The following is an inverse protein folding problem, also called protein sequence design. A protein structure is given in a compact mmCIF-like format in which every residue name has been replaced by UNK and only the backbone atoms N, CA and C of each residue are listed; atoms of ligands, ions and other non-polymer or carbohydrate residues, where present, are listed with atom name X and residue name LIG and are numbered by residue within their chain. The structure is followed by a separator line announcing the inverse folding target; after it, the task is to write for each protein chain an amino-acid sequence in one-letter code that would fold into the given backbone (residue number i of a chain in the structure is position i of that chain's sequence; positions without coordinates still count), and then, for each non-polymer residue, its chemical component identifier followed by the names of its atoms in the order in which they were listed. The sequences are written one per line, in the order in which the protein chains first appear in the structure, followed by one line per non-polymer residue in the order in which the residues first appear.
data_IF_123161260787
#
_entry.id   IF_123161260787
#
_cell.length_a   1.000
_cell.length_b   1.000
_cell.length_c   1.000
_cell.angle_alpha   90.00
_cell.angle_beta   90.00
_cell.angle_gamma   90.00
#
_symmetry.space_group_name_H-M   'P 1'
#
loop_
_entity.id
_entity.type
_entity.pdbx_description
1 polymer ?
#
# COMPACT_ATOMS: atom_id res chain seq x y z
N UNK A 1 -52.12 -5.11 4.46
CA UNK A 1 -51.17 -6.03 3.74
C UNK A 1 -49.85 -5.15 4.04
N UNK A 2 -49.46 -5.66 5.59
CA UNK A 2 -48.15 -5.10 5.75
C UNK A 2 -46.80 -5.27 4.80
N UNK A 3 -46.55 -3.90 4.29
CA UNK A 3 -45.10 -4.80 3.57
C UNK A 3 -44.00 -4.42 5.18
N UNK A 4 -43.79 -5.96 5.28
CA UNK A 4 -42.81 -6.68 5.65
C UNK A 4 -41.14 -6.14 4.81
N UNK A 5 -40.74 -5.05 5.55
CA UNK A 5 -39.61 -4.11 5.54
C UNK A 5 -38.66 -4.73 5.97
N UNK A 6 -37.96 -6.16 5.47
CA UNK A 6 -37.07 -6.65 5.83
C UNK A 6 -35.91 -5.86 5.44
N UNK A 7 -35.75 -5.37 6.42
CA UNK A 7 -33.95 -4.72 6.22
C UNK A 7 -33.15 -5.69 7.04
N UNK A 8 -32.77 -7.22 6.33
CA UNK A 8 -31.88 -7.39 7.16
C UNK A 8 -30.51 -7.12 7.28
N UNK A 9 -30.16 -8.03 8.15
CA UNK A 9 -28.27 -7.44 8.53
C UNK A 9 -27.59 -7.80 7.27
N UNK A 10 -27.54 -8.65 6.69
CA UNK A 10 -27.12 -9.34 5.43
C UNK A 10 -26.09 -7.87 4.41
N UNK A 11 -26.70 -6.91 4.47
CA UNK A 11 -26.17 -5.52 3.40
C UNK A 11 -24.97 -5.40 3.97
N UNK A 12 -25.08 -5.07 5.49
CA UNK A 12 -23.49 -4.63 6.09
C UNK A 12 -22.56 -5.98 5.47
N UNK A 13 -23.17 -7.58 6.33
CA UNK A 13 -22.09 -8.26 5.79
C UNK A 13 -21.41 -8.40 4.22
N UNK A 14 -22.24 -8.28 3.22
CA UNK A 14 -21.78 -8.38 2.03
C UNK A 14 -21.11 -7.37 1.54
N UNK A 15 -21.80 -5.85 2.05
CA UNK A 15 -20.55 -5.07 2.21
C UNK A 15 -19.18 -4.99 2.46
N UNK A 16 -19.36 -5.72 3.49
CA UNK A 16 -17.44 -6.09 4.57
C UNK A 16 -17.29 -7.09 3.25
N UNK A 17 -17.89 -8.40 3.23
CA UNK A 17 -17.45 -9.09 2.16
C UNK A 17 -16.64 -8.45 0.95
N UNK A 18 -17.64 -7.84 0.26
CA UNK A 18 -17.21 -6.98 -0.73
C UNK A 18 -15.86 -6.41 -0.96
N UNK A 19 -15.75 -5.70 0.18
CA UNK A 19 -14.65 -4.78 0.55
C UNK A 19 -13.47 -5.52 1.22
N UNK A 20 -13.88 -7.01 1.85
CA UNK A 20 -12.39 -7.77 2.21
C UNK A 20 -12.19 -8.12 0.75
N UNK A 21 -12.56 -8.59 -0.43
CA UNK A 21 -12.45 -9.00 -1.60
C UNK A 21 -11.46 -8.23 -2.21
N UNK A 22 -12.10 -6.60 -2.05
CA UNK A 22 -11.49 -5.38 -2.94
C UNK A 22 -9.84 -5.27 -2.44
N UNK A 23 -9.68 -5.45 -0.74
CA UNK A 23 -8.74 -5.16 -0.49
C UNK A 23 -7.66 -6.61 -0.37
N UNK A 24 -8.03 -7.67 -0.75
CA UNK A 24 -7.43 -8.76 -1.29
C UNK A 24 -6.78 -8.47 -2.93
N UNK A 25 -7.80 -8.10 -3.67
CA UNK A 25 -7.49 -7.64 -5.00
C UNK A 25 -6.23 -6.68 -4.94
N UNK A 26 -6.69 -5.59 -4.21
CA UNK A 26 -5.45 -4.58 -4.08
C UNK A 26 -4.63 -4.69 -3.56
N UNK A 27 -4.17 -6.14 -2.32
CA UNK A 27 -2.95 -6.69 -2.00
C UNK A 27 -2.01 -7.01 -3.31
N UNK A 28 -3.15 -8.15 -4.43
CA UNK A 28 -2.83 -8.89 -5.17
C UNK A 28 -1.75 -7.93 -6.41
N UNK A 29 -2.54 -6.85 -6.65
CA UNK A 29 -2.20 -5.96 -7.91
C UNK A 29 -0.86 -5.07 -7.00
N UNK A 30 -1.30 -4.81 -5.58
CA UNK A 30 -0.05 -3.77 -5.27
C UNK A 30 1.20 -4.39 -5.09
N UNK A 31 1.13 -5.92 -4.53
CA UNK A 31 2.43 -6.87 -4.16
C UNK A 31 3.17 -7.01 -5.64
N UNK A 32 2.22 -7.37 -6.71
CA UNK A 32 2.96 -7.38 -8.29
C UNK A 32 3.40 -6.11 -8.43
N UNK A 33 2.75 -4.99 -8.75
CA UNK A 33 3.28 -3.33 -9.06
C UNK A 33 4.34 -3.28 -8.18
N UNK A 34 4.74 -3.26 -7.01
CA UNK A 34 5.86 -3.01 -6.18
C UNK A 34 6.99 -4.38 -6.32
N UNK A 35 6.72 -5.57 -6.47
CA UNK A 35 7.52 -5.99 -6.38
C UNK A 35 8.60 -6.20 -8.39
N UNK A 36 7.03 -5.70 -8.93
CA UNK A 36 8.25 -5.32 -10.40
C UNK A 36 9.21 -4.04 -10.42
N UNK A 37 8.68 -3.55 -9.41
CA UNK A 37 9.83 -1.78 -9.61
C UNK A 37 10.89 -2.54 -8.69
N UNK A 38 10.73 -2.93 -7.18
CA UNK A 38 11.67 -2.74 -6.40
C UNK A 38 12.26 -4.04 -5.90
N UNK A 39 12.13 -4.78 -7.06
CA UNK A 39 12.39 -6.61 -6.73
C UNK A 39 12.08 -7.33 -5.91
N UNK A 40 10.95 -6.82 -4.26
CA UNK A 40 11.13 -7.01 -3.34
C UNK A 40 9.42 -7.33 -3.03
N UNK A 41 9.17 -8.37 -2.53
CA UNK A 41 7.43 -7.90 -1.91
C UNK A 41 7.13 -7.22 -1.13
N UNK A 42 5.66 -6.85 -1.53
CA UNK A 42 5.61 -5.69 -0.28
C UNK A 42 5.49 -5.76 1.13
N UNK A 43 4.99 -6.94 1.08
CA UNK A 43 5.20 -7.44 2.27
C UNK A 43 6.33 -7.39 3.38
N UNK A 44 7.17 -6.90 3.18
CA UNK A 44 8.48 -6.72 3.68
C UNK A 44 8.09 -4.85 4.71
N UNK A 45 7.56 -4.52 3.69
CA UNK A 45 6.76 -2.95 4.51
C UNK A 45 5.52 -2.65 4.61
N UNK A 46 4.74 -3.86 4.52
CA UNK A 46 3.50 -3.33 4.92
C UNK A 46 2.87 -3.25 6.16
N UNK A 47 1.86 -1.97 6.02
CA UNK A 47 1.66 -1.37 7.47
C UNK A 47 0.04 -1.77 7.68
N UNK A 48 0.21 -2.57 8.61
CA UNK A 48 -1.32 -3.24 8.89
C UNK A 48 -2.09 -2.05 9.62
N UNK A 49 -1.51 -1.12 10.87
CA UNK A 49 -2.22 -0.48 11.44
C UNK A 49 -3.17 0.84 10.61
N UNK A 50 -2.07 1.37 9.68
CA UNK A 50 -2.49 2.32 8.43
C UNK A 50 -3.46 1.42 7.47
N UNK A 51 -3.36 0.32 6.79
CA UNK A 51 -3.97 -0.43 6.04
C UNK A 51 -5.21 -0.92 7.15
N UNK A 52 -5.76 -1.08 8.15
CA UNK A 52 -6.67 -0.83 8.73
C UNK A 52 -7.79 0.48 9.27
N UNK A 53 -6.60 1.74 9.23
CA UNK A 53 -7.61 2.77 9.73
C UNK A 53 -7.62 3.35 8.24
N UNK A 54 -6.75 3.41 6.90
CA UNK A 54 -7.48 3.92 6.08
C UNK A 54 -8.22 2.59 5.00
N UNK A 55 -8.33 1.45 5.24
CA UNK A 55 -8.81 0.63 4.61
C UNK A 55 -8.27 0.30 3.46
N UNK A 56 -6.74 0.66 3.11
CA UNK A 56 -6.04 0.62 1.89
C UNK A 56 -4.73 -0.43 2.22
N UNK A 57 -4.11 -0.81 1.21
CA UNK A 57 -3.05 -1.13 0.94
C UNK A 57 -2.10 -0.02 1.35
N UNK A 58 -1.46 -0.30 2.21
CA UNK A 58 -0.19 0.87 2.70
C UNK A 58 1.00 -0.12 3.39
N UNK A 59 2.47 1.42 3.11
CA UNK A 59 3.26 0.78 3.64
C UNK A 59 3.71 1.99 4.61
N UNK A 60 4.71 0.96 5.00
CA UNK A 60 5.47 1.88 6.23
C UNK A 60 6.85 2.41 5.53
N UNK A 61 6.52 3.99 5.73
CA UNK A 61 7.46 4.69 5.10
C UNK A 61 9.10 4.38 5.72
N UNK A 62 9.10 4.84 6.78
CA UNK A 62 10.05 4.54 7.81
C UNK A 62 10.99 3.80 7.44
N UNK A 63 10.35 2.45 7.50
CA UNK A 63 11.06 0.76 7.20
C UNK A 63 11.36 0.75 5.95
N UNK A 64 10.39 1.51 5.18
CA UNK A 64 10.99 1.27 3.63
C UNK A 64 12.03 2.35 3.35
N UNK A 65 12.14 3.80 3.90
CA UNK A 65 13.43 4.36 3.98
C UNK A 65 14.67 3.46 4.36
N UNK A 66 14.43 2.94 5.62
CA UNK A 66 16.00 2.45 5.87
C UNK A 66 15.92 1.52 5.39
N UNK A 67 15.25 0.92 4.34
CA UNK A 67 16.06 -0.48 2.88
C UNK A 67 16.46 0.56 2.26
N UNK A 68 16.49 1.66 1.92
CA UNK A 68 16.68 2.28 1.16
C UNK A 68 18.32 2.88 1.24
N UNK A 69 18.45 3.62 2.62
CA UNK A 69 19.47 3.25 3.64
C UNK A 69 20.74 2.53 3.12
N UNK A 70 20.09 1.05 3.31
CA UNK A 70 20.92 -0.20 3.54
C UNK A 70 21.70 -0.50 2.23
N UNK A 71 20.16 0.03 1.22
CA UNK A 71 20.95 -0.21 -0.28
C UNK A 71 22.37 0.99 -1.24
N UNK A 72 21.44 1.91 -0.39
CA UNK A 72 22.29 3.14 -1.27
C UNK A 72 22.84 4.38 -0.11
N UNK A 73 23.14 3.72 1.12
CA UNK A 73 24.00 4.41 1.82
C UNK A 73 22.70 5.93 2.32
N UNK A 74 23.69 6.63 2.82
CA UNK A 74 22.89 8.21 3.90
C UNK A 74 22.55 9.36 2.48
N UNK A 75 22.08 9.17 1.58
CA UNK A 75 21.60 10.12 0.34
C UNK A 75 20.82 11.47 1.08
N UNK A 76 20.70 11.58 2.17
CA UNK A 76 20.26 12.82 2.86
C UNK A 76 21.04 13.75 3.47
N UNK A 77 22.74 13.22 3.46
CA UNK A 77 23.75 14.30 3.50
C UNK A 77 24.27 14.89 2.10
N UNK A 78 23.41 14.04 0.75
CA UNK A 78 23.72 14.50 -0.15
C UNK A 78 22.38 15.30 -0.56
N UNK A 79 21.79 15.75 0.65
CA UNK A 79 20.55 16.56 0.20
C UNK A 79 19.25 16.19 -0.51
N UNK A 80 19.46 14.83 -0.66
CA UNK A 80 18.41 13.66 -1.70
C UNK A 80 17.08 13.67 -0.64
N UNK A 81 16.04 13.68 -0.96
CA UNK A 81 14.78 13.10 -0.66
C UNK A 81 14.39 11.62 -0.72
N UNK A 82 13.83 10.78 -0.33
CA UNK A 82 13.52 10.06 -0.17
C UNK A 82 12.77 9.39 -1.96
N UNK A 83 12.01 10.78 -2.13
CA UNK A 83 11.41 11.23 -3.30
C UNK A 83 12.59 11.20 -4.32
N UNK A 84 13.55 11.56 -4.39
CA UNK A 84 14.55 12.02 -5.43
C UNK A 84 15.47 10.51 -5.40
N UNK A 85 15.63 9.67 -4.08
CA UNK A 85 16.34 8.74 -4.16
C UNK A 85 15.39 7.44 -5.05
N UNK A 86 14.32 7.66 -4.96
CA UNK A 86 13.24 6.20 -6.10
C UNK A 86 13.35 6.81 -7.27
N UNK A 87 13.30 7.97 -7.77
CA UNK A 87 13.30 8.57 -8.79
C UNK A 87 14.50 8.18 -10.14
N UNK A 88 15.91 8.58 -8.95
CA UNK A 88 16.68 8.41 -9.09
C UNK A 88 17.08 6.91 -9.68
N UNK A 89 16.72 5.86 -9.03
CA UNK A 89 16.84 4.32 -8.61
C UNK A 89 16.19 3.90 -9.87
N UNK A 90 14.85 4.02 -9.71
CA UNK A 90 13.70 3.47 -10.18
C UNK A 90 12.94 4.19 -10.86
N UNK A 91 12.52 5.47 -11.15
CA UNK A 91 12.30 6.00 -11.58
C UNK A 91 10.73 6.22 -11.23
N UNK A 92 9.89 7.15 -12.10
CA UNK A 92 8.86 7.85 -12.32
C UNK A 92 7.63 6.85 -11.54
N UNK A 93 7.73 5.85 -12.58
CA UNK A 93 6.40 4.97 -11.89
C UNK A 93 6.64 4.32 -10.78
N UNK A 94 7.91 4.00 -10.24
CA UNK A 94 8.00 3.55 -8.62
C UNK A 94 7.60 4.96 -7.92
N UNK A 95 8.23 5.60 -7.85
CA UNK A 95 7.58 6.85 -7.29
C UNK A 95 6.18 6.99 -6.90
N UNK A 96 5.39 7.16 -8.34
CA UNK A 96 4.11 6.82 -8.15
C UNK A 96 3.52 5.99 -7.36
N UNK A 97 3.79 4.85 -7.47
CA UNK A 97 3.29 3.77 -6.82
C UNK A 97 3.64 3.67 -5.30
N UNK A 98 4.76 4.71 -5.07
CA UNK A 98 5.09 4.42 -3.65
C UNK A 98 4.22 5.55 -2.88
N UNK A 99 4.03 6.88 -3.69
CA UNK A 99 2.75 8.08 -3.41
C UNK A 99 1.30 7.46 -3.52
N UNK A 100 1.01 6.58 -3.48
CA UNK A 100 0.11 5.81 -3.32
C UNK A 100 -0.18 4.79 -2.35
N UNK A 101 0.95 4.37 -2.16
CA UNK A 101 1.12 3.58 -0.63
C UNK A 101 1.59 4.07 0.68
N UNK A 102 2.04 5.14 0.73
CA UNK A 102 2.02 6.12 1.66
C UNK A 102 1.04 6.76 1.89
#
# INVERSE_FOLDING_TARGET
MDEYKINPPYKAEIVDLRREHAIAGEWGKANKDFKNCFGIPIRAFHDGITTMAFKKVSIDPFRFDDYLHDLYGNYEQEGKTLEDIILEKYGEQALKLIKELI
#
